data_IF_099222014598
#
_entry.id   IF_099222014598
#
_cell.length_a   1.000
_cell.length_b   1.000
_cell.length_c   1.000
_cell.angle_alpha   90.00
_cell.angle_beta   90.00
_cell.angle_gamma   90.00
#
_symmetry.space_group_name_H-M   'P 1'
#
loop_
_entity.id
_entity.type
_entity.pdbx_description
1 polymer ?
#
# COMPACT_ATOMS: atom_id res chain seq x y z
N UNK A 1 -8.22 -53.17 8.79
CA UNK A 1 -7.55 -52.30 8.17
C UNK A 1 -7.79 -50.84 7.39
N UNK A 2 -6.80 -50.73 6.86
CA UNK A 2 -6.67 -48.97 7.07
C UNK A 2 -7.48 -47.92 7.41
N UNK A 3 -7.30 -47.13 8.34
CA UNK A 3 -7.55 -45.95 9.08
C UNK A 3 -7.33 -44.79 7.35
N UNK A 4 -8.86 -44.04 7.43
CA UNK A 4 -8.37 -42.66 6.87
C UNK A 4 -7.61 -41.95 6.76
N UNK A 5 -7.09 -41.50 5.60
CA UNK A 5 -5.73 -40.45 5.18
C UNK A 5 -6.96 -38.91 5.63
N UNK A 6 -7.02 -38.81 6.74
CA UNK A 6 -7.73 -37.23 6.75
C UNK A 6 -6.75 -36.18 6.38
N UNK A 7 -7.15 -35.26 5.53
CA UNK A 7 -6.26 -34.12 4.99
C UNK A 7 -5.25 -33.41 6.29
N UNK A 8 -3.88 -33.46 6.75
CA UNK A 8 -3.39 -32.75 7.12
C UNK A 8 -4.14 -31.41 6.75
N UNK A 9 -4.36 -30.03 7.44
CA UNK A 9 -4.66 -29.01 7.25
C UNK A 9 -3.27 -28.23 6.70
N UNK A 10 -3.09 -27.08 5.19
CA UNK A 10 -2.21 -26.76 5.02
C UNK A 10 -1.62 -25.88 6.04
N UNK A 11 -0.76 -25.76 7.06
CA UNK A 11 -0.46 -24.62 7.70
C UNK A 11 0.06 -23.58 7.00
N UNK A 12 -1.02 -21.82 7.35
CA UNK A 12 -0.46 -20.79 6.90
C UNK A 12 1.21 -20.89 6.86
N UNK A 13 2.04 -20.80 5.73
CA UNK A 13 3.53 -20.00 5.97
C UNK A 13 2.93 -18.99 6.42
N UNK A 14 4.36 -18.70 7.48
CA UNK A 14 4.14 -17.52 7.92
C UNK A 14 5.29 -16.93 7.24
N UNK A 15 5.62 -15.51 6.58
CA UNK A 15 6.00 -14.69 5.23
C UNK A 15 6.86 -13.10 6.02
N UNK A 16 7.60 -13.11 6.47
CA UNK A 16 8.24 -11.83 6.91
C UNK A 16 8.93 -10.71 6.11
N UNK A 17 8.43 -9.67 6.15
CA UNK A 17 8.90 -8.76 5.06
C UNK A 17 9.87 -7.83 6.17
N UNK A 18 11.22 -7.61 5.77
CA UNK A 18 12.20 -7.45 6.10
C UNK A 18 12.37 -5.71 5.26
N UNK A 19 12.33 -4.79 5.67
CA UNK A 19 12.98 -3.55 5.45
C UNK A 19 14.08 -2.48 5.89
N UNK A 20 15.55 -2.78 5.80
CA UNK A 20 16.63 -2.31 5.82
C UNK A 20 16.26 -0.63 5.72
N UNK A 21 16.53 0.20 6.54
CA UNK A 21 16.34 1.20 6.56
C UNK A 21 17.33 2.33 7.56
N UNK A 22 18.57 2.53 7.35
CA UNK A 22 19.35 2.82 8.12
C UNK A 22 19.01 4.48 8.12
N UNK A 23 20.06 5.12 9.18
CA UNK A 23 19.85 6.80 9.23
C UNK A 23 21.26 7.19 7.95
N UNK A 24 22.16 6.66 8.14
CA UNK A 24 23.32 7.62 7.64
C UNK A 24 23.24 6.75 6.29
N UNK A 25 22.89 7.91 5.27
CA UNK A 25 23.02 8.01 3.95
C UNK A 25 24.18 8.83 3.56
N UNK A 26 25.19 8.37 2.61
CA UNK A 26 26.06 9.03 1.96
C UNK A 26 25.37 9.92 0.85
N UNK A 27 24.91 9.15 -0.53
CA UNK A 27 24.15 9.79 -1.43
C UNK A 27 23.53 10.89 -1.25
N UNK A 28 22.21 10.33 -0.45
CA UNK A 28 21.16 11.52 -0.49
C UNK A 28 21.17 11.65 1.39
N UNK A 29 21.06 12.67 1.81
CA UNK A 29 21.05 12.91 3.70
C UNK A 29 19.22 12.34 3.72
N UNK A 30 18.92 11.99 4.71
CA UNK A 30 18.12 10.86 5.33
C UNK A 30 16.96 10.43 4.24
N UNK A 31 17.34 9.42 3.26
CA UNK A 31 17.27 9.40 2.16
C UNK A 31 15.79 8.57 2.34
N UNK A 32 16.09 7.51 3.72
CA UNK A 32 14.78 6.63 3.82
C UNK A 32 13.90 7.60 4.15
N UNK A 33 13.57 8.52 4.59
CA UNK A 33 13.03 9.41 5.49
C UNK A 33 12.35 10.29 3.79
N UNK A 34 13.05 10.72 2.28
CA UNK A 34 12.93 11.16 1.62
C UNK A 34 11.38 11.11 1.21
N UNK A 35 10.45 12.13 0.61
CA UNK A 35 9.24 12.23 0.20
C UNK A 35 9.44 12.34 -1.46
N UNK A 36 8.76 11.01 -1.95
CA UNK A 36 8.39 10.80 -3.81
C UNK A 36 6.59 10.43 -3.45
N UNK A 37 6.16 11.64 -4.18
CA UNK A 37 4.54 11.69 -4.07
C UNK A 37 4.25 12.37 -2.97
N UNK A 38 5.07 12.54 -1.72
CA UNK A 38 4.20 12.84 -0.47
C UNK A 38 4.81 12.21 0.65
N UNK A 39 4.74 10.92 0.17
CA UNK A 39 4.93 9.82 1.37
C UNK A 39 6.60 9.47 1.15
N UNK A 40 7.14 9.60 2.61
CA UNK A 40 8.46 8.65 2.90
C UNK A 40 8.95 7.97 1.57
N UNK A 41 10.55 7.58 1.29
CA UNK A 41 10.62 6.09 0.37
C UNK A 41 10.12 4.74 1.82
N UNK A 42 10.44 4.79 3.26
CA UNK A 42 10.30 3.67 4.04
C UNK A 42 8.85 3.52 4.44
N UNK A 43 7.93 4.44 4.20
CA UNK A 43 6.30 4.13 4.58
C UNK A 43 5.85 3.67 3.04
N UNK A 44 6.55 4.41 2.07
CA UNK A 44 6.12 3.89 0.64
C UNK A 44 6.28 2.00 0.70
N UNK A 45 7.64 1.93 1.11
CA UNK A 45 7.77 -0.04 1.47
C UNK A 45 7.08 -0.32 2.34
N UNK A 46 6.72 -0.07 2.83
CA UNK A 46 5.85 -0.76 4.43
C UNK A 46 4.34 -0.56 4.12
N UNK A 47 3.62 0.16 3.04
CA UNK A 47 2.53 0.25 2.73
C UNK A 47 2.54 -0.94 1.39
N UNK A 48 3.20 -0.86 0.62
CA UNK A 48 2.75 -1.87 -0.62
C UNK A 48 3.20 -3.25 0.28
N UNK A 49 4.15 -3.89 1.49
CA UNK A 49 4.64 -4.95 2.15
C UNK A 49 3.12 -5.21 2.60
N UNK A 50 2.32 -4.49 3.54
CA UNK A 50 1.38 -4.50 3.80
C UNK A 50 0.09 -4.68 3.09
N UNK A 51 -0.09 -4.30 1.94
CA UNK A 51 -1.05 -4.58 0.75
C UNK A 51 -0.52 -5.86 0.12
N UNK A 52 0.28 -6.47 -0.01
CA UNK A 52 0.56 -8.10 -0.07
C UNK A 52 -0.86 -9.07 0.57
N UNK A 53 -1.08 -9.76 -0.52
CA UNK A 53 -1.63 -11.42 0.01
C UNK A 53 -0.98 -11.79 0.73
N UNK A 54 0.49 -12.27 0.91
CA UNK A 54 0.82 -13.24 1.30
C UNK A 54 2.01 -12.91 2.52
N UNK A 55 2.12 -11.79 2.55
CA UNK A 55 2.94 -11.13 3.69
C UNK A 55 1.96 -10.78 4.97
N UNK A 56 2.82 -11.61 6.11
CA UNK A 56 1.86 -11.95 7.16
C UNK A 56 2.78 -10.27 8.32
N UNK A 57 3.38 -10.17 8.27
CA UNK A 57 4.35 -9.63 8.77
C UNK A 57 5.50 -8.50 8.35
N UNK A 58 5.22 -7.67 8.95
CA UNK A 58 6.38 -6.28 8.12
C UNK A 58 7.33 -5.82 9.49
N UNK A 59 8.44 -5.65 9.50
CA UNK A 59 9.20 -5.37 9.72
C UNK A 59 10.23 -4.69 8.95
N UNK A 60 10.53 -3.15 9.87
CA UNK A 60 11.78 -2.37 9.62
C UNK A 60 12.63 -2.11 10.45
N UNK A 61 13.90 -2.34 9.86
CA UNK A 61 15.03 -2.66 10.83
C UNK A 61 16.02 -1.24 10.00
N UNK A 62 15.54 -0.63 11.32
CA UNK A 62 16.64 0.48 11.49
C UNK A 62 17.26 1.15 12.98
N UNK A 63 18.67 1.64 12.87
CA UNK A 63 19.13 2.59 13.96
C UNK A 63 18.90 4.10 14.00
N UNK A 64 17.70 4.61 13.18
CA UNK A 64 17.14 6.29 13.29
C UNK A 64 15.90 6.33 13.99
N UNK A 65 15.80 6.96 14.62
CA UNK A 65 14.43 7.35 15.72
C UNK A 65 13.15 7.98 14.78
N UNK A 66 13.84 8.54 13.84
CA UNK A 66 12.77 9.15 12.95
C UNK A 66 12.11 7.98 11.63
N UNK A 67 13.37 7.39 11.12
CA UNK A 67 12.85 6.13 10.57
C UNK A 67 11.82 5.38 10.89
N UNK A 68 11.91 4.91 12.54
CA UNK A 68 11.40 4.10 13.50
C UNK A 68 10.47 4.53 13.35
N UNK A 69 9.72 6.25 13.78
CA UNK A 69 8.62 6.66 13.73
C UNK A 69 7.62 6.75 12.51
N UNK A 70 8.21 6.97 11.27
CA UNK A 70 7.74 7.23 9.82
C UNK A 70 7.32 5.95 9.85
N UNK A 71 7.98 4.23 10.25
CA UNK A 71 7.48 3.04 9.83
C UNK A 71 6.36 2.48 10.74
N UNK A 72 5.61 3.15 12.00
CA UNK A 72 5.29 2.66 13.02
C UNK A 72 4.46 3.28 12.52
N UNK A 73 3.70 4.46 11.94
CA UNK A 73 3.01 5.14 11.46
C UNK A 73 2.09 4.69 10.04
N UNK A 74 2.99 4.11 9.42
CA UNK A 74 2.98 3.33 7.95
C UNK A 74 2.29 2.03 8.61
N UNK A 75 2.60 1.63 9.36
CA UNK A 75 1.91 0.11 10.49
C UNK A 75 3.20 -0.42 10.14
N UNK A 76 4.11 -0.44 10.15
CA UNK A 76 5.56 -1.94 10.41
C UNK A 76 5.81 -1.90 11.99
N UNK A 77 6.43 -3.08 12.49
CA UNK A 77 6.80 -3.47 13.68
C UNK A 77 8.07 -2.95 12.87
N UNK A 78 8.99 -2.12 14.20
CA UNK A 78 10.16 -1.89 14.36
C UNK A 78 11.50 -2.37 15.51
N UNK A 79 12.28 -3.15 14.89
CA UNK A 79 13.73 -3.21 14.98
C UNK A 79 14.78 -2.41 15.30
N UNK A 80 14.61 -1.91 16.25
CA UNK A 80 16.35 -1.30 16.64
C UNK A 80 17.60 -2.38 16.53
N UNK A 81 18.53 -1.67 15.63
CA UNK A 81 19.47 -2.39 14.76
C UNK A 81 20.46 -1.83 15.55
N UNK A 82 21.30 -2.89 16.44
CA UNK A 82 22.66 -2.86 17.14
C UNK A 82 23.55 -1.68 16.37
N UNK A 83 24.39 -1.52 16.89
CA UNK A 83 25.49 -0.38 16.30
C UNK A 83 26.72 -1.34 15.33
N UNK A 84 26.63 -2.24 15.66
CA UNK A 84 27.58 -3.50 15.43
C UNK A 84 27.07 -4.14 13.69
N UNK A 85 25.69 -3.66 13.17
CA UNK A 85 25.46 -3.93 12.23
C UNK A 85 24.47 -2.94 11.58
N UNK A 86 24.63 -1.38 12.19
CA UNK A 86 24.82 -0.09 11.78
C UNK A 86 25.09 0.55 10.33
N UNK A 87 25.91 0.51 10.58
CA UNK A 87 27.33 1.37 10.22
C UNK A 87 27.78 1.09 8.58
N UNK A 88 28.70 1.27 7.88
CA UNK A 88 28.98 1.31 6.12
C UNK A 88 28.84 0.00 5.50
N UNK A 89 29.78 -0.45 6.44
CA UNK A 89 30.33 -1.61 6.02
C UNK A 89 29.17 -3.30 6.76
N UNK A 90 27.99 -2.73 7.04
CA UNK A 90 27.04 -3.69 7.72
C UNK A 90 26.12 -4.06 6.20
N UNK A 91 25.99 -5.07 6.18
CA UNK A 91 25.18 -5.87 4.81
C UNK A 91 23.98 -6.13 5.29
N UNK A 92 23.43 -5.90 4.30
CA UNK A 92 21.82 -6.31 4.25
C UNK A 92 21.49 -7.35 4.71
N UNK A 93 21.94 -8.54 4.85
CA UNK A 93 21.86 -9.56 4.95
C UNK A 93 22.14 -9.60 6.39
N UNK A 94 23.07 -9.31 7.05
CA UNK A 94 23.06 -8.82 8.58
C UNK A 94 21.92 -8.25 9.40
N UNK A 95 21.43 -7.08 8.76
CA UNK A 95 20.12 -6.24 9.50
C UNK A 95 18.55 -7.17 9.29
N UNK A 96 19.23 -8.17 8.11
CA UNK A 96 17.53 -9.00 7.77
C UNK A 96 17.63 -10.65 8.73
N UNK A 97 18.61 -10.90 8.70
CA UNK A 97 18.74 -12.25 10.25
C UNK A 97 19.03 -11.75 11.42
N UNK A 98 19.00 -9.86 12.07
CA UNK A 98 18.85 -9.55 13.11
C UNK A 98 17.40 -9.35 13.26
N UNK A 99 16.63 -8.76 12.01
CA UNK A 99 15.40 -8.63 12.26
C UNK A 99 14.52 -9.96 12.53
N UNK A 100 14.73 -10.58 11.80
CA UNK A 100 13.88 -12.47 11.39
C UNK A 100 14.11 -12.66 13.22
N UNK A 101 15.24 -13.21 13.86
CA UNK A 101 15.53 -13.53 14.93
C UNK A 101 14.79 -12.84 16.14
N UNK A 102 14.79 -11.29 15.87
CA UNK A 102 14.84 -10.28 16.66
C UNK A 102 12.71 -10.80 16.83
N UNK A 103 12.01 -10.29 15.65
CA UNK A 103 10.88 -10.88 15.44
C UNK A 103 10.33 -12.32 16.04
N UNK A 104 10.92 -13.38 15.70
CA UNK A 104 10.53 -14.94 16.17
C UNK A 104 11.06 -15.08 17.65
N UNK A 105 12.07 -14.26 18.42
CA UNK A 105 11.94 -14.24 19.97
C UNK A 105 10.88 -13.50 20.34
N UNK A 106 9.92 -12.54 19.86
CA UNK A 106 9.40 -11.40 20.48
C UNK A 106 7.47 -12.23 20.20
N UNK A 107 7.72 -12.54 19.18
CA UNK A 107 6.16 -13.42 18.48
C UNK A 107 5.81 -15.07 19.21
N UNK A 108 7.23 -15.92 19.25
CA UNK A 108 7.26 -16.95 19.95
C UNK A 108 6.93 -17.70 18.90
N UNK A 109 7.31 -17.49 17.53
CA UNK A 109 6.45 -18.31 16.18
C UNK A 109 7.85 -17.97 14.95
N UNK A 110 8.38 -19.39 14.69
CA UNK A 110 9.21 -19.05 13.33
C UNK A 110 8.75 -18.86 12.16
N UNK A 111 9.35 -17.62 11.67
CA UNK A 111 9.18 -17.30 10.13
C UNK A 111 9.76 -18.44 8.77
N UNK A 112 8.85 -18.88 8.13
CA UNK A 112 9.26 -19.74 7.16
C UNK A 112 10.06 -19.04 5.67
N UNK A 113 9.70 -18.14 5.51
CA UNK A 113 9.87 -17.09 4.37
C UNK A 113 10.27 -15.78 4.86
N UNK A 114 11.53 -15.09 4.40
CA UNK A 114 11.70 -13.61 4.95
C UNK A 114 11.74 -13.29 3.16
N UNK A 115 11.39 -12.15 3.43
CA UNK A 115 11.96 -11.22 2.05
C UNK A 115 13.06 -10.19 2.46
N UNK A 116 13.65 -9.70 1.43
CA UNK A 116 14.21 -8.22 1.98
C UNK A 116 13.47 -7.70 1.03
N UNK A 117 13.16 -6.01 1.56
CA UNK A 117 12.99 -5.17 0.73
C UNK A 117 13.19 -4.02 0.64
N UNK A 118 13.59 -3.26 -0.48
CA UNK A 118 14.85 -2.08 -0.65
C UNK A 118 13.71 -0.62 -0.71
N UNK A 119 13.86 -0.34 0.62
CA UNK A 119 13.05 1.00 0.24
C UNK A 119 13.35 2.24 -0.55
N UNK A 120 14.59 1.78 -1.33
CA UNK A 120 15.51 3.03 -2.39
C UNK A 120 14.82 2.32 -3.61
N UNK A 121 13.98 1.67 -3.77
CA UNK A 121 12.76 1.28 -5.34
C UNK A 121 11.83 1.70 -4.97
N UNK A 122 11.44 3.10 -5.11
CA UNK A 122 9.76 3.51 -4.41
C UNK A 122 8.96 2.88 -5.45
N UNK A 123 8.97 2.55 -7.28
CA UNK A 123 8.18 2.30 -7.44
C UNK A 123 7.78 0.81 -7.25
N UNK A 124 8.17 0.13 -6.44
CA UNK A 124 7.73 -1.19 -5.95
C UNK A 124 6.23 -1.67 -5.77
N UNK A 125 5.67 -2.29 -6.16
CA UNK A 125 4.18 -2.63 -5.97
C UNK A 125 3.65 -4.26 -5.09
N UNK A 126 2.71 -4.06 -4.47
CA UNK A 126 2.10 -5.31 -3.88
C UNK A 126 2.69 -6.54 -4.94
N UNK A 127 1.90 -6.57 -6.45
CA UNK A 127 1.88 -7.82 -7.25
C UNK A 127 3.14 -7.84 -7.21
N UNK A 128 4.08 -7.16 -6.96
CA UNK A 128 6.37 -7.73 -7.33
C UNK A 128 6.22 -8.39 -5.82
N UNK A 129 6.04 -7.86 -4.78
CA UNK A 129 5.92 -8.85 -3.00
C UNK A 129 5.09 -10.06 -3.30
N UNK A 130 3.96 -9.67 -3.49
CA UNK A 130 3.66 -11.42 -3.96
C UNK A 130 4.39 -12.43 -4.43
N UNK A 131 4.84 -11.39 -5.78
CA UNK A 131 5.12 -12.38 -6.97
C UNK A 131 6.12 -12.99 -5.80
N UNK A 132 6.80 -12.45 -5.58
CA UNK A 132 8.40 -12.90 -5.00
C UNK A 132 8.30 -13.86 -3.65
N UNK A 133 7.26 -13.94 -2.76
CA UNK A 133 6.51 -14.20 -1.71
C UNK A 133 5.60 -15.98 -2.43
N UNK A 134 4.99 -15.79 -3.21
CA UNK A 134 4.23 -16.84 -3.74
C UNK A 134 5.41 -17.80 -4.65
N UNK A 135 6.87 -17.66 -4.54
CA UNK A 135 7.44 -18.18 -5.52
C UNK A 135 8.19 -18.95 -4.57
N UNK A 136 8.88 -18.92 -3.16
CA UNK A 136 9.11 -19.74 -2.21
C UNK A 136 8.18 -20.17 -1.50
N UNK A 137 6.64 -19.30 -0.80
CA UNK A 137 5.86 -20.26 -0.16
C UNK A 137 4.84 -21.15 -0.82
N UNK A 138 4.99 -20.86 -2.05
CA UNK A 138 3.54 -21.89 -2.81
C UNK A 138 4.55 -22.77 -3.98
N UNK A 139 5.39 -21.92 -4.68
CA UNK A 139 6.14 -22.49 -5.97
C UNK A 139 7.09 -23.47 -5.67
N UNK A 140 7.79 -23.60 -4.13
CA UNK A 140 8.96 -24.42 -3.90
C UNK A 140 10.56 -24.21 -4.37
N UNK A 141 10.16 -22.58 -4.78
CA UNK A 141 11.74 -22.08 -5.17
C UNK A 141 12.34 -21.80 -3.67
N UNK A 142 13.90 -21.92 -3.95
CA UNK A 142 14.68 -21.48 -2.24
C UNK A 142 15.03 -20.38 -2.54
N UNK A 143 14.94 -19.23 -3.43
CA UNK A 143 14.98 -17.79 -3.56
C UNK A 143 14.16 -17.40 -4.77
N UNK A 144 13.62 -16.17 -4.32
CA UNK A 144 13.30 -15.47 -5.96
C UNK A 144 13.82 -14.04 -6.02
N UNK A 145 13.82 -13.32 -6.59
CA UNK A 145 14.28 -11.62 -7.01
C UNK A 145 13.23 -11.26 -7.95
N UNK A 146 13.35 -9.90 -7.94
CA UNK A 146 12.24 -8.92 -8.78
C UNK A 146 13.20 -8.53 -10.04
N UNK A 147 13.64 -9.07 -11.04
CA UNK A 147 13.67 -8.49 -12.39
C UNK A 147 13.02 -8.09 -13.51
N UNK A 148 14.04 -7.02 -14.42
CA UNK A 148 13.10 -6.16 -15.48
C UNK A 148 13.98 -6.88 -16.88
N UNK A 149 13.23 -7.03 -18.10
CA UNK A 149 14.06 -6.84 -19.36
C UNK A 149 14.73 -5.98 -19.31
N UNK A 150 16.41 -6.61 -19.89
CA UNK A 150 16.98 -5.80 -20.00
C UNK A 150 17.40 -5.92 -21.13
N UNK A 151 18.09 -5.08 -22.19
CA UNK A 151 18.14 -4.26 -23.78
C UNK A 151 19.46 -4.12 -23.72
N UNK A 152 20.56 -3.75 -22.71
CA UNK A 152 21.66 -3.13 -23.04
C UNK A 152 22.67 -3.93 -23.30
N UNK A 153 23.81 -3.25 -23.70
CA UNK A 153 24.78 -3.72 -24.31
C UNK A 153 25.91 -3.45 -23.14
N UNK A 154 26.32 -4.59 -22.35
CA UNK A 154 27.14 -4.55 -20.82
C UNK A 154 28.18 -4.46 -21.69
N UNK A 155 29.28 -3.51 -21.76
CA UNK A 155 30.68 -2.98 -21.75
C UNK A 155 32.03 -3.59 -20.46
N UNK A 156 32.74 -3.95 -20.60
CA UNK A 156 34.18 -3.98 -19.34
C UNK A 156 35.29 -3.74 -20.34
N UNK A 157 35.78 -2.73 -19.25
CA UNK A 157 37.43 -2.73 -19.94
C UNK A 157 38.50 -4.08 -19.78
N UNK A 158 39.35 -4.03 -20.75
CA UNK A 158 39.90 -4.94 -20.40
C UNK A 158 41.02 -4.93 -19.42
N UNK A 159 41.45 -6.32 -19.17
CA UNK A 159 42.49 -5.56 -17.82
C UNK A 159 43.29 -5.18 -17.85
N UNK A 160 43.65 -5.48 -19.44
CA UNK A 160 45.43 -4.39 -20.19
C UNK A 160 44.73 -3.16 -20.73
N UNK A 161 45.24 -2.03 -20.87
CA UNK A 161 44.74 -0.45 -21.08
C UNK A 161 44.56 -0.71 -22.37
N UNK A 162 45.95 -1.28 -22.70
CA UNK A 162 45.92 -1.62 -24.48
C UNK A 162 44.91 -2.20 -25.81
N UNK A 163 44.32 -3.39 -24.68
CA UNK A 163 43.01 -4.18 -25.59
C UNK A 163 41.81 -3.28 -25.35
N UNK A 164 41.25 -2.23 -24.61
CA UNK A 164 40.10 -1.21 -24.94
C UNK A 164 39.06 -2.30 -24.11
N UNK A 165 37.78 -1.76 -25.05
CA UNK A 165 36.54 -2.24 -24.17
C UNK A 165 36.19 -3.88 -24.79
N UNK A 166 35.38 -4.73 -23.89
CA UNK A 166 35.01 -5.98 -24.99
C UNK A 166 33.63 -5.94 -24.02
N UNK A 167 32.67 -6.33 -24.91
CA UNK A 167 31.33 -6.89 -24.78
C UNK A 167 30.98 -7.86 -23.78
N UNK A 168 30.14 -7.78 -22.86
CA UNK A 168 30.11 -8.97 -21.65
C UNK A 168 29.13 -10.12 -22.47
N UNK A 169 27.64 -9.57 -22.88
CA UNK A 169 26.58 -10.15 -23.39
C UNK A 169 26.39 -10.34 -24.91
N UNK A 170 27.75 -9.48 -25.60
CA UNK A 170 27.55 -9.35 -27.09
C UNK A 170 28.87 -9.43 -27.51
N UNK A 171 29.09 -9.83 -29.01
CA UNK A 171 30.42 -10.04 -29.23
C UNK A 171 30.27 -8.01 -30.29
N UNK A 172 31.13 -7.94 -30.26
CA UNK A 172 31.51 -6.73 -31.10
C UNK A 172 31.84 -6.48 -32.60
N UNK A 173 32.32 -8.00 -33.26
CA UNK A 173 31.71 -8.21 -34.66
C UNK A 173 30.85 -8.36 -35.25
N UNK A 174 29.33 -9.09 -34.41
CA UNK A 174 28.22 -9.00 -34.89
C UNK A 174 27.50 -8.37 -33.57
N UNK A 175 26.40 -7.43 -34.30
CA UNK A 175 25.30 -6.66 -33.45
C UNK A 175 24.24 -7.01 -33.45
N UNK A 176 23.65 -8.23 -32.75
CA UNK A 176 22.28 -8.36 -33.24
C UNK A 176 21.42 -7.31 -32.93
N UNK A 177 20.16 -7.96 -33.20
CA UNK A 177 18.58 -7.05 -33.22
C UNK A 177 18.08 -7.29 -31.92
N UNK A 178 17.56 -6.56 -31.03
CA UNK A 178 16.62 -6.78 -29.82
C UNK A 178 16.11 -8.48 -29.67
N UNK A 179 15.46 -8.92 -31.18
CA UNK A 179 14.32 -9.79 -31.04
C UNK A 179 15.55 -10.80 -31.24
N UNK A 180 16.76 -10.64 -31.91
CA UNK A 180 17.37 -12.10 -32.25
C UNK A 180 18.47 -12.62 -30.83
N UNK A 181 18.24 -11.55 -29.77
CA UNK A 181 19.02 -11.98 -28.77
C UNK A 181 17.94 -13.20 -27.53
N UNK A 182 19.00 -13.80 -26.91
CA UNK A 182 18.59 -14.37 -25.85
C UNK A 182 18.35 -13.09 -24.79
N UNK A 183 17.01 -13.43 -24.06
CA UNK A 183 16.28 -12.13 -23.18
C UNK A 183 17.00 -11.86 -21.55
N UNK A 184 18.24 -10.95 -21.38
CA UNK A 184 18.74 -10.38 -20.38
C UNK A 184 17.96 -9.75 -19.56
N UNK A 185 18.45 -9.91 -18.22
CA UNK A 185 17.38 -9.66 -17.16
C UNK A 185 18.73 -8.58 -16.28
N UNK A 186 17.42 -7.71 -15.89
CA UNK A 186 18.39 -6.96 -14.97
C UNK A 186 17.48 -6.85 -13.42
N UNK A 187 18.52 -7.14 -12.42
CA UNK A 187 18.13 -7.08 -10.85
C UNK A 187 17.64 -5.54 -10.79
N UNK A 188 16.16 -5.70 -10.28
CA UNK A 188 15.72 -4.15 -9.67
C UNK A 188 16.12 -3.62 -8.35
N UNK A 189 17.15 -4.11 -7.70
CA UNK A 189 17.24 -3.90 -6.13
C UNK A 189 15.80 -4.11 -5.31
N UNK A 190 14.61 -3.98 -6.01
CA UNK A 190 13.56 -3.99 -5.17
C UNK A 190 12.98 -5.15 -3.64
N UNK A 191 13.13 -6.14 -4.29
CA UNK A 191 12.19 -7.57 -3.63
C UNK A 191 12.93 -8.87 -3.68
N UNK A 192 13.45 -9.49 -2.74
CA UNK A 192 13.72 -10.43 -2.45
C UNK A 192 13.27 -11.62 -1.46
N UNK A 193 12.83 -13.11 -2.05
CA UNK A 193 12.27 -13.52 -0.57
C UNK A 193 13.65 -15.18 -0.93
N UNK A 194 13.44 -15.31 -0.12
CA UNK A 194 14.18 -16.77 0.65
C UNK A 194 13.07 -17.09 1.58
N UNK A 195 13.60 -18.48 1.32
CA UNK A 195 13.12 -19.68 2.47
C UNK A 195 14.27 -19.61 3.56
N UNK A 196 13.78 -19.07 5.01
CA UNK A 196 14.31 -18.96 6.14
C UNK A 196 15.04 -19.83 6.44
N UNK A 197 15.24 -20.84 6.14
CA UNK A 197 16.50 -22.08 6.70
C UNK A 197 17.23 -21.68 6.08
N UNK A 198 17.31 -21.93 4.90
CA UNK A 198 18.21 -21.65 4.02
C UNK A 198 18.97 -20.60 3.97
N UNK A 199 18.37 -19.43 4.08
CA UNK A 199 18.89 -18.01 4.22
C UNK A 199 19.73 -17.96 5.38
N UNK A 200 19.52 -18.85 6.49
CA UNK A 200 19.99 -18.78 8.17
C UNK A 200 21.35 -19.79 7.60
N UNK A 201 21.38 -20.76 7.01
CA UNK A 201 21.92 -21.75 6.36
C UNK A 201 23.34 -20.49 5.73
N UNK A 202 22.90 -20.29 4.48
CA UNK A 202 24.08 -19.66 3.26
C UNK A 202 24.05 -18.44 3.82
N UNK A 203 23.61 -17.58 4.57
CA UNK A 203 23.87 -15.76 5.16
C UNK A 203 24.14 -15.37 4.08
N UNK A 204 23.12 -15.73 2.51
CA UNK A 204 23.56 -14.86 1.35
C UNK A 204 21.80 -15.12 0.93
N UNK A 205 21.69 -14.11 -0.11
CA UNK A 205 20.40 -14.11 -0.80
C UNK A 205 19.81 -14.86 -1.79
N UNK A 206 20.63 -15.53 -2.43
CA UNK A 206 21.18 -16.08 -3.67
C UNK A 206 21.72 -17.88 -3.32
N UNK A 207 20.97 -18.93 -2.93
CA UNK A 207 21.17 -20.26 -3.11
C UNK A 207 19.56 -20.67 -3.49
N UNK A 208 20.49 -22.15 -3.71
CA UNK A 208 19.51 -23.26 -4.77
C UNK A 208 19.02 -22.88 -5.69
N UNK A 209 16.93 -22.94 -5.86
CA UNK A 209 16.68 -22.56 -6.80
C UNK A 209 16.48 -21.31 -7.09
N UNK A 210 16.99 -20.24 -7.73
CA UNK A 210 16.53 -19.09 -7.95
C UNK A 210 15.31 -18.49 -8.74
N UNK A 211 14.24 -18.53 -8.62
CA UNK A 211 13.27 -17.61 -9.51
C UNK A 211 13.33 -16.26 -9.85
N UNK A 212 13.20 -16.12 -10.66
CA UNK A 212 12.95 -14.44 -11.44
C UNK A 212 11.51 -14.25 -11.48
N UNK A 213 11.16 -12.78 -10.89
CA UNK A 213 9.86 -12.20 -10.80
C UNK A 213 10.01 -10.98 -11.91
N UNK A 214 9.21 -11.35 -12.96
CA UNK A 214 9.46 -9.49 -14.02
C UNK A 214 8.92 -9.23 -13.24
N UNK A 215 9.10 -7.79 -13.68
CA UNK A 215 8.56 -6.23 -13.57
C UNK A 215 8.37 -5.75 -14.33
N UNK A 216 7.90 -4.65 -14.63
CA UNK A 216 7.67 -3.65 -15.19
C UNK A 216 8.90 -2.68 -15.78
N UNK A 217 9.81 -2.56 -16.69
CA UNK A 217 10.84 -1.80 -16.67
C UNK A 217 10.62 -0.46 -16.55
N UNK A 218 9.47 0.29 -16.73
CA UNK A 218 9.10 1.71 -16.42
C UNK A 218 9.45 2.00 -14.93
N UNK A 219 9.00 0.95 -13.93
CA UNK A 219 8.74 1.18 -12.74
C UNK A 219 10.54 1.24 -12.13
N UNK A 220 11.50 0.80 -12.72
CA UNK A 220 12.59 0.00 -12.27
C UNK A 220 13.33 1.66 -12.01
N UNK A 221 13.62 1.70 -10.85
CA UNK A 221 14.48 3.25 -10.32
C UNK A 221 15.07 2.46 -9.07
N UNK A 222 16.45 2.51 -8.80
CA UNK A 222 16.54 2.97 -7.44
C UNK A 222 17.53 3.89 -6.96
N UNK A 223 16.74 4.62 -6.10
CA UNK A 223 17.38 6.18 -5.34
C UNK A 223 18.52 6.07 -4.70
N UNK A 224 19.57 6.13 -5.50
CA UNK A 224 21.05 6.18 -4.86
C UNK A 224 21.61 7.59 -4.37
N UNK A 225 21.45 8.49 -5.41
CA UNK A 225 21.48 10.05 -5.66
C UNK A 225 20.67 11.18 -5.59
N UNK A 226 20.76 12.50 -5.36
CA UNK A 226 20.11 13.28 -5.54
C UNK A 226 19.00 13.20 -6.96
N UNK A 227 19.77 12.89 -8.29
CA UNK A 227 19.07 12.90 -9.41
C UNK A 227 18.32 11.73 -9.13
N UNK A 228 18.67 10.66 -8.82
CA UNK A 228 17.25 9.49 -8.91
C UNK A 228 16.39 9.73 -7.87
N UNK A 229 16.12 10.34 -6.90
CA UNK A 229 15.49 11.34 -6.11
C UNK A 229 14.43 12.17 -6.77
N UNK A 230 15.05 13.11 -7.51
CA UNK A 230 14.74 13.90 -8.42
C UNK A 230 13.53 13.33 -9.79
N UNK A 231 14.69 12.12 -10.20
CA UNK A 231 13.66 11.26 -11.24
C UNK A 231 12.29 10.61 -10.24
N UNK A 232 12.59 10.04 -9.07
CA UNK A 232 11.56 9.05 -8.53
C UNK A 232 10.40 10.55 -7.96
N UNK A 233 10.76 11.58 -7.43
CA UNK A 233 9.69 12.76 -7.23
C UNK A 233 8.82 13.16 -8.90
N UNK A 234 9.86 13.07 -10.00
CA UNK A 234 9.05 13.78 -11.14
C UNK A 234 7.92 12.26 -11.55
N UNK A 235 8.29 11.23 -11.52
CA UNK A 235 7.64 10.12 -12.29
C UNK A 235 6.38 9.73 -11.16
N UNK A 236 6.43 10.09 -9.53
CA UNK A 236 5.55 9.38 -8.64
C UNK A 236 4.15 9.89 -9.27
N UNK A 237 3.21 11.08 -9.75
CA UNK A 237 2.30 11.20 -10.49
C UNK A 237 2.01 10.17 -11.30
N UNK A 238 3.06 9.64 -12.20
CA UNK A 238 2.56 8.84 -13.05
C UNK A 238 2.68 7.27 -12.81
N UNK A 239 2.99 7.23 -11.56
CA UNK A 239 2.97 5.75 -11.41
C UNK A 239 1.85 5.64 -10.13
N UNK A 240 1.69 6.92 -9.44
CA UNK A 240 0.75 6.78 -8.21
C UNK A 240 -1.15 7.03 -8.53
N UNK A 241 -0.92 7.67 -9.64
CA UNK A 241 -2.19 7.96 -9.88
C UNK A 241 -3.28 7.49 -10.37
N UNK A 242 -2.95 5.60 -10.47
CA UNK A 242 -3.54 4.39 -10.37
C UNK A 242 -3.96 3.56 -9.61
N UNK A 243 -2.60 3.69 -8.31
CA UNK A 243 -2.80 3.08 -7.35
C UNK A 243 -4.01 2.68 -6.22
N UNK A 244 -4.55 1.79 -5.66
CA UNK A 244 -5.57 1.61 -4.69
C UNK A 244 -4.47 2.39 -3.23
N UNK A 245 -5.12 3.40 -3.10
CA UNK A 245 -4.27 3.55 -1.32
C UNK A 245 -3.38 4.76 -1.89
N UNK A 246 -3.71 5.71 -2.98
CA UNK A 246 -4.14 6.93 -3.28
C UNK A 246 -5.19 7.00 -1.89
N UNK A 247 -4.67 8.67 -1.78
CA UNK A 247 -6.05 9.38 -0.83
C UNK A 247 -6.60 10.15 -2.01
N UNK A 248 -7.90 10.80 -2.10
CA UNK A 248 -8.17 11.67 -2.92
C UNK A 248 -8.25 13.36 -2.31
N UNK A 249 -7.25 13.92 -3.24
CA UNK A 249 -7.19 15.22 -3.48
C UNK A 249 -8.88 15.86 -3.43
N UNK A 250 -8.64 17.25 -3.48
CA UNK A 250 -9.59 18.16 -4.05
C UNK A 250 -9.60 18.24 -5.30
N UNK A 251 -8.68 18.56 -6.15
CA UNK A 251 -9.09 18.26 -7.52
C UNK A 251 -9.41 17.10 -8.54
N UNK A 252 -9.43 16.00 -7.46
CA UNK A 252 -9.90 14.51 -8.02
C UNK A 252 -11.36 14.33 -7.43
N UNK A 253 -12.00 15.25 -6.87
CA UNK A 253 -13.32 15.19 -6.70
C UNK A 253 -14.42 16.61 -6.37
N UNK A 254 -15.36 16.67 -7.37
CA UNK A 254 -16.43 17.59 -7.18
C UNK A 254 -17.90 16.82 -6.25
N UNK A 255 -17.86 15.66 -5.41
CA UNK A 255 -19.27 15.47 -4.72
C UNK A 255 -17.86 14.77 -3.71
N UNK A 256 -19.03 14.46 -2.31
CA UNK A 256 -18.79 13.48 -1.25
C UNK A 256 -20.42 12.78 -0.83
N UNK A 257 -20.73 11.70 -1.05
CA UNK A 257 -21.89 10.80 -0.73
C UNK A 257 -20.80 10.01 0.16
N UNK A 258 -22.15 9.92 0.93
CA UNK A 258 -21.92 9.31 2.57
C UNK A 258 -23.32 8.48 2.68
N UNK A 259 -22.98 7.42 3.12
CA UNK A 259 -23.81 6.25 3.35
C UNK A 259 -24.05 6.60 5.24
N UNK A 260 -24.88 6.26 5.61
CA UNK A 260 -25.33 6.76 7.28
C UNK A 260 -24.36 5.67 8.25
N UNK A 261 -25.01 4.23 8.09
CA UNK A 261 -24.90 3.19 9.17
C UNK A 261 -23.74 3.04 9.06
N UNK A 262 -22.87 2.55 9.53
CA UNK A 262 -21.55 1.92 9.97
C UNK A 262 -20.29 2.77 9.47
N UNK A 263 -20.76 4.18 9.04
CA UNK A 263 -19.90 5.21 8.11
C UNK A 263 -19.65 6.49 9.28
N UNK A 264 -21.08 6.73 9.30
CA UNK A 264 -21.18 8.31 10.24
C UNK A 264 -21.75 7.44 11.47
N UNK A 265 -22.20 6.25 11.56
CA UNK A 265 -22.37 5.07 12.92
C UNK A 265 -21.05 4.18 13.31
N UNK A 266 -21.44 3.47 14.50
CA UNK A 266 -20.92 2.41 14.88
C UNK A 266 -21.65 0.96 14.23
N UNK A 267 -22.30 1.29 13.74
CA UNK A 267 -23.27 0.25 13.44
C UNK A 267 -24.20 -0.59 14.78
N UNK A 268 -23.82 0.70 15.96
CA UNK A 268 -24.77 0.02 16.82
C UNK A 268 -26.17 0.86 17.27
N UNK A 269 -27.03 -0.03 17.38
CA UNK A 269 -28.63 1.05 17.68
C UNK A 269 -28.87 0.39 19.05
N UNK A 270 -28.98 1.62 19.88
CA UNK A 270 -29.70 1.62 21.29
C UNK A 270 -31.04 1.79 20.89
N UNK A 271 -31.88 0.02 21.66
CA UNK A 271 -33.83 0.43 21.40
C UNK A 271 -33.83 0.48 23.04
N UNK A 272 -35.15 0.86 23.01
CA UNK A 272 -35.39 1.47 24.29
C UNK A 272 -36.69 0.36 24.16
N UNK A 273 -37.46 0.32 25.21
CA UNK A 273 -38.87 -0.48 25.59
C UNK A 273 -39.63 -0.65 25.17
N UNK A 274 -39.73 0.98 24.00
CA UNK A 274 -41.46 1.24 23.16
C UNK A 274 -40.33 0.75 21.70
N UNK A 275 -39.67 0.50 21.75
CA UNK A 275 -38.69 0.01 19.69
C UNK A 275 -38.05 1.09 19.51
N UNK A 276 -38.39 2.22 20.01
CA UNK A 276 -37.24 3.61 19.62
C UNK A 276 -36.06 3.38 19.64
N UNK A 277 -35.35 3.33 18.55
CA UNK A 277 -34.05 3.35 18.23
C UNK A 277 -33.56 4.94 18.20
N UNK A 278 -31.89 4.54 19.00
CA UNK A 278 -31.13 5.78 19.56
C UNK A 278 -29.86 5.16 18.75
N UNK A 279 -29.18 5.89 17.87
CA UNK A 279 -28.02 6.18 17.42
C UNK A 279 -27.13 6.89 17.62
N UNK A 280 -25.40 6.71 18.00
CA UNK A 280 -24.62 7.61 17.88
C UNK A 280 -23.61 7.77 16.74
N UNK A 281 -23.14 9.10 16.89
CA UNK A 281 -22.39 9.97 15.65
C UNK A 281 -20.95 10.65 16.16
N UNK A 282 -20.25 10.74 15.43
CA UNK A 282 -19.21 11.85 16.09
C UNK A 282 -19.43 13.37 16.12
N UNK A 283 -18.71 14.08 16.54
CA UNK A 283 -18.83 14.91 16.53
C UNK A 283 -17.74 15.63 15.96
N UNK A 284 -16.61 15.05 15.55
CA UNK A 284 -15.25 15.40 14.76
C UNK A 284 -15.48 14.91 13.06
N UNK A 285 -16.90 13.97 12.68
CA UNK A 285 -17.46 14.33 11.46
C UNK A 285 -18.31 14.93 11.23
N UNK A 286 -19.52 15.87 12.32
CA UNK A 286 -19.85 16.84 11.75
C UNK A 286 -19.19 18.10 11.50
N UNK A 287 -17.86 18.68 11.86
CA UNK A 287 -16.59 19.65 11.39
C UNK A 287 -16.39 18.90 10.48
N UNK A 288 -15.65 17.73 9.75
CA UNK A 288 -15.53 17.61 8.48
C UNK A 288 -16.32 17.59 7.40
N UNK A 289 -17.74 17.53 7.70
CA UNK A 289 -18.69 17.76 6.91
C UNK A 289 -19.06 18.95 6.36
N UNK A 290 -19.08 19.56 8.05
CA UNK A 290 -19.19 21.29 7.98
C UNK A 290 -18.41 22.26 6.70
N UNK A 291 -17.11 21.26 7.16
CA UNK A 291 -15.63 21.90 6.54
C UNK A 291 -16.19 21.35 4.21
N UNK A 292 -16.29 20.60 4.42
CA UNK A 292 -15.93 19.95 3.17
C UNK A 292 -17.80 20.62 2.24
N UNK A 293 -18.76 20.72 3.34
CA UNK A 293 -19.63 21.87 2.58
C UNK A 293 -18.94 23.10 2.11
N UNK A 294 -18.27 23.59 3.40
CA UNK A 294 -18.13 25.29 2.94
C UNK A 294 -16.63 25.29 1.52
N UNK A 295 -16.34 24.21 1.32
CA UNK A 295 -15.24 24.07 0.46
C UNK A 295 -16.45 24.22 -1.19
N UNK A 296 -17.39 24.29 -1.08
CA UNK A 296 -17.94 24.07 -2.28
C UNK A 296 -18.49 22.58 -3.00
N UNK A 297 -17.97 21.47 -2.50
CA UNK A 297 -18.38 20.45 -3.04
C UNK A 297 -19.36 19.78 -2.25
N UNK A 298 -20.26 19.47 -3.39
CA UNK A 298 -21.88 18.50 -3.69
C UNK A 298 -21.48 17.58 -2.32
N UNK A 299 -22.52 17.80 -1.75
CA UNK A 299 -22.96 16.69 -0.50
C UNK A 299 -23.75 16.05 -0.44
N UNK A 300 -24.27 14.45 -0.23
CA UNK A 300 -25.14 13.97 0.03
C UNK A 300 -25.52 13.17 1.15
N UNK A 301 -25.97 12.78 1.98
CA UNK A 301 -26.43 11.68 2.73
C UNK A 301 -27.16 10.19 2.05
N UNK A 302 -26.56 9.11 1.44
CA UNK A 302 -27.83 8.34 1.08
C UNK A 302 -27.55 7.09 1.83
N UNK A 303 -28.55 6.68 1.87
CA UNK A 303 -28.89 5.58 2.90
C UNK A 303 -30.17 4.53 2.65
N UNK A 304 -30.40 3.31 3.09
CA UNK A 304 -31.42 2.03 3.14
C UNK A 304 -32.21 3.13 4.04
N UNK A 305 -31.98 3.20 4.93
CA UNK A 305 -32.23 3.18 6.58
C UNK A 305 -34.06 4.19 6.13
N UNK A 306 -34.72 3.58 6.65
CA UNK A 306 -36.44 4.21 6.51
C UNK A 306 -36.88 4.97 8.06
N UNK A 307 -35.35 5.00 9.31
CA UNK A 307 -35.53 5.71 10.27
C UNK A 307 -35.72 7.01 10.58
N UNK A 308 -36.14 7.69 11.12
CA UNK A 308 -36.10 9.79 10.17
C UNK A 308 -34.65 9.93 11.35
N UNK A 309 -33.88 8.92 12.11
CA UNK A 309 -32.44 9.39 12.67
C UNK A 309 -31.74 9.85 11.25
N UNK A 310 -32.04 9.76 10.35
CA UNK A 310 -31.10 9.76 9.14
C UNK A 310 -31.11 11.05 8.81
N UNK A 311 -32.26 11.57 8.42
CA UNK A 311 -33.05 12.88 8.23
C UNK A 311 -32.83 13.63 9.00
N UNK A 312 -32.72 13.57 10.41
CA UNK A 312 -32.42 14.38 11.67
C UNK A 312 -31.06 14.78 11.37
N UNK A 313 -30.11 13.80 11.20
CA UNK A 313 -28.50 13.97 11.00
C UNK A 313 -28.34 15.11 10.17
N UNK A 314 -29.30 14.81 8.81
CA UNK A 314 -28.51 15.24 7.59
C UNK A 314 -29.62 17.07 7.88
N UNK A 315 -30.22 17.28 8.64
CA UNK A 315 -31.07 18.60 8.62
C UNK A 315 -29.92 19.05 9.45
N UNK A 316 -29.41 18.55 10.93
CA UNK A 316 -28.57 19.17 11.48
C UNK A 316 -27.21 19.82 10.47
N UNK A 317 -26.84 18.77 9.76
CA UNK A 317 -25.51 18.97 9.22
C UNK A 317 -26.04 20.14 7.86
N UNK A 318 -26.79 20.44 7.45
CA UNK A 318 -27.61 20.97 6.22
C UNK A 318 -26.68 20.74 5.23
N UNK A 319 -26.86 19.01 4.93
CA UNK A 319 -26.93 18.52 3.44
C UNK A 319 -27.95 17.57 3.17
N UNK A 320 -28.10 17.42 1.93
CA UNK A 320 -29.61 17.03 1.84
C UNK A 320 -29.21 15.30 1.90
N UNK A 321 -30.25 15.03 1.75
CA UNK A 321 -30.34 12.86 2.11
C UNK A 321 -31.55 12.67 1.15
N UNK A 322 -31.08 11.38 0.93
CA UNK A 322 -31.92 10.43 -0.09
C UNK A 322 -31.41 9.46 1.02
N UNK A 323 -33.53 8.68 2.06
CA UNK A 323 -33.25 7.65 2.52
C UNK A 323 -34.44 6.96 2.59
N UNK A 324 -34.40 5.83 3.14
CA UNK A 324 -35.56 4.59 2.71
C UNK A 324 -35.13 4.26 1.41
N UNK A 325 -34.16 4.24 0.36
CA UNK A 325 -33.70 4.15 -0.83
C UNK A 325 -33.14 1.99 -0.99
N UNK A 326 -33.85 1.74 -1.63
CA UNK A 326 -33.55 0.30 -1.85
C UNK A 326 -32.37 -0.21 -3.08
N UNK A 327 -32.36 0.46 -4.09
CA UNK A 327 -31.67 0.75 -5.07
C UNK A 327 -30.64 2.01 -4.99
N UNK A 328 -29.52 2.09 -3.61
CA UNK A 328 -28.73 2.97 -3.77
C UNK A 328 -28.03 3.69 -5.17
N UNK A 329 -27.40 2.76 -5.45
CA UNK A 329 -26.39 2.72 -7.39
C UNK A 329 -27.51 3.44 -8.25
N UNK A 330 -28.95 3.38 -8.28
CA UNK A 330 -29.86 3.98 -9.43
C UNK A 330 -30.00 5.30 -8.42
N UNK A 331 -30.68 5.32 -7.50
CA UNK A 331 -30.19 7.14 -6.87
C UNK A 331 -29.33 7.36 -6.54
N UNK A 332 -27.67 7.29 -6.83
CA UNK A 332 -26.87 8.16 -6.97
C UNK A 332 -26.84 8.77 -8.43
N UNK A 333 -26.68 7.44 -9.43
CA UNK A 333 -26.97 7.92 -10.93
C UNK A 333 -27.28 9.07 -10.82
N UNK A 334 -28.26 9.15 -10.30
CA UNK A 334 -29.84 9.92 -10.59
C UNK A 334 -29.70 11.43 -10.45
N UNK A 335 -28.78 11.56 -8.58
CA UNK A 335 -28.41 12.63 -8.35
C UNK A 335 -27.25 13.01 -9.23
N UNK A 336 -26.28 12.05 -9.71
CA UNK A 336 -25.41 12.77 -10.22
C UNK A 336 -25.39 13.37 -11.35
N UNK A 337 -26.57 12.91 -12.28
CA UNK A 337 -27.30 13.77 -13.36
C UNK A 337 -27.89 14.90 -13.45
N UNK A 338 -28.57 14.90 -11.96
CA UNK A 338 -29.47 15.82 -11.90
C UNK A 338 -28.43 17.25 -11.00
N UNK A 339 -27.44 16.79 -10.66
CA UNK A 339 -26.47 18.24 -10.18
C UNK A 339 -25.09 18.17 -11.26
N UNK A 340 -25.40 17.47 -12.73
CA UNK A 340 -24.42 17.71 -13.52
C UNK A 340 -23.03 16.95 -13.44
N UNK A 341 -22.56 16.11 -12.39
CA UNK A 341 -21.56 15.78 -11.83
C UNK A 341 -21.11 13.76 -12.67
N UNK A 342 -20.24 14.35 -13.08
CA UNK A 342 -19.54 13.03 -13.48
C UNK A 342 -19.29 11.85 -12.71
N UNK A 343 -19.70 10.70 -12.42
CA UNK A 343 -19.49 9.62 -11.35
C UNK A 343 -18.17 9.30 -10.99
N UNK A 344 -17.18 9.93 -12.12
CA UNK A 344 -15.82 9.62 -11.75
C UNK A 344 -15.19 10.47 -11.02
N UNK A 345 -15.67 11.75 -10.57
CA UNK A 345 -15.23 12.94 -9.97
C UNK A 345 -16.33 12.37 -8.60
N UNK A 346 -16.84 11.67 -8.15
CA UNK A 346 -17.59 11.11 -6.93
C UNK A 346 -17.09 10.23 -6.00
N UNK A 347 -16.87 10.87 -4.51
CA UNK A 347 -16.53 9.87 -3.51
C UNK A 347 -17.56 9.48 -2.83
N UNK A 348 -17.52 8.58 -2.89
CA UNK A 348 -18.24 7.38 -2.22
C UNK A 348 -17.96 6.68 -0.81
N UNK A 349 -18.08 6.91 0.49
CA UNK A 349 -18.13 6.39 1.86
C UNK A 349 -19.14 5.43 2.30
N UNK A 350 -18.51 3.88 2.13
CA UNK A 350 -19.61 2.54 2.84
C UNK A 350 -18.69 1.63 3.88
N UNK A 351 -19.69 1.40 4.01
CA UNK A 351 -19.21 -0.03 5.03
C UNK A 351 -19.53 -1.62 4.78
N UNK A 352 -20.50 -1.69 4.15
CA UNK A 352 -21.52 -2.91 3.53
C UNK A 352 -21.78 -3.35 2.30
N UNK A 353 -22.14 -4.59 2.20
CA UNK A 353 -22.38 -5.16 0.80
C UNK A 353 -23.16 -4.59 0.50
N UNK A 354 -23.85 -3.58 0.81
CA UNK A 354 -24.92 -3.01 -0.03
C UNK A 354 -24.58 -1.79 -1.13
N UNK A 355 -23.03 -1.18 -0.42
CA UNK A 355 -22.95 0.17 -1.21
C UNK A 355 -21.62 -0.84 -2.26
N UNK A 356 -21.52 -1.83 -2.40
CA UNK A 356 -20.52 -2.17 -4.04
C UNK A 356 -20.90 -1.74 -5.36
N UNK A 357 -22.67 -2.14 -5.34
CA UNK A 357 -23.25 -1.29 -6.53
C UNK A 357 -22.87 0.06 -6.62
N UNK A 358 -22.83 1.06 -5.62
CA UNK A 358 -22.35 2.25 -5.70
C UNK A 358 -20.30 2.12 -5.68
N UNK A 359 -19.99 1.54 -5.38
CA UNK A 359 -18.58 1.40 -5.53
C UNK A 359 -18.03 1.58 -6.95
N UNK A 360 -18.64 0.34 -7.85
CA UNK A 360 -18.45 0.15 -9.33
C UNK A 360 -18.97 0.81 -9.90
N UNK A 361 -19.87 2.45 -9.26
CA UNK A 361 -20.05 3.40 -10.56
C UNK A 361 -19.56 4.88 -10.07
N UNK A 362 -18.48 4.58 -8.78
CA UNK A 362 -18.18 6.21 -8.85
C UNK A 362 -16.14 5.75 -8.81
N UNK A 363 -15.10 7.21 -8.93
CA UNK A 363 -14.10 6.97 -9.46
C UNK A 363 -13.56 6.75 -8.03
N UNK A 364 -14.30 7.61 -6.60
CA UNK A 364 -13.08 7.35 -5.88
C UNK A 364 -14.69 6.51 -4.83
N UNK A 365 -14.12 5.09 -4.59
CA UNK A 365 -14.88 4.18 -3.91
C UNK A 365 -14.32 3.76 -2.31
N UNK A 366 -14.51 4.72 -1.01
CA UNK A 366 -13.88 4.82 -0.34
C UNK A 366 -14.84 3.63 0.79
N UNK A 367 -14.19 2.98 1.64
CA UNK A 367 -14.51 2.19 2.96
C UNK A 367 -14.18 2.61 3.81
N UNK A 368 -14.68 2.17 5.25
CA UNK A 368 -14.08 3.14 6.04
C UNK A 368 -13.22 1.74 6.85
N UNK A 369 -12.35 2.20 8.05
CA UNK A 369 -11.86 0.98 8.80
C UNK A 369 -12.65 -0.28 9.07
N UNK A 370 -13.51 0.24 9.77
CA UNK A 370 -14.77 -1.32 10.49
C UNK A 370 -15.54 -1.88 9.25
N UNK A 371 -15.35 -1.78 8.17
CA UNK A 371 -16.02 -1.90 6.76
C UNK A 371 -15.94 -3.35 6.88
N UNK A 372 -16.93 -4.28 5.96
CA UNK A 372 -16.16 -5.72 5.47
C UNK A 372 -15.37 -6.09 5.08
N UNK A 373 -15.10 -7.24 4.75
CA UNK A 373 -13.13 -7.24 4.03
C UNK A 373 -13.93 -6.91 2.53
N UNK A 374 -15.18 -7.70 2.26
CA UNK A 374 -15.34 -7.32 0.86
C UNK A 374 -15.06 -6.04 -0.17
N UNK A 375 -15.98 -5.12 0.81
CA UNK A 375 -16.26 -3.96 0.81
C UNK A 375 -14.65 -2.42 0.93
N UNK A 376 -13.58 -3.34 1.89
CA UNK A 376 -12.43 -2.73 2.17
C UNK A 376 -11.68 -3.52 0.81
N UNK A 377 -11.82 -4.46 0.37
CA UNK A 377 -10.95 -4.82 -0.92
C UNK A 377 -11.60 -4.60 -2.53
N UNK A 378 -12.73 -4.28 -2.09
CA UNK A 378 -13.58 -3.28 -3.68
C UNK A 378 -12.72 -1.34 -3.14
N UNK A 379 -12.52 -1.16 -2.19
CA UNK A 379 -12.48 0.51 -1.99
C UNK A 379 -10.90 0.67 -2.72
N UNK A 380 -11.17 1.68 -3.45
CA UNK A 380 -9.69 2.73 -4.11
C UNK A 380 -9.14 3.27 -2.54
N UNK A 381 -9.43 3.28 -1.37
CA UNK A 381 -8.71 3.68 -0.24
C UNK A 381 -9.79 3.49 1.02
N UNK A 382 -9.07 3.25 2.53
CA UNK A 382 -9.78 2.76 3.07
C UNK A 382 -9.36 3.42 4.32
N UNK A 383 -10.52 4.40 5.42
CA UNK A 383 -9.49 5.16 6.13
C UNK A 383 -8.80 4.15 7.35
N UNK A 384 -8.22 4.69 8.08
CA UNK A 384 -7.46 4.42 8.95
C UNK A 384 -8.76 4.46 10.39
N UNK A 385 -9.31 5.14 10.37
CA UNK A 385 -10.39 5.34 11.81
C UNK A 385 -11.84 4.85 11.46
N UNK A 386 -12.31 4.28 12.53
CA UNK A 386 -13.76 3.24 12.01
C UNK A 386 -14.69 3.95 11.73
N UNK A 387 -15.95 3.63 11.66
CA UNK A 387 -16.95 4.61 11.20
C UNK A 387 -17.82 5.05 12.73
N UNK A 388 -18.28 5.99 12.82
CA UNK A 388 -19.04 6.33 14.00
C UNK A 388 -17.70 6.86 15.24
N UNK A 389 -16.44 6.91 14.77
CA UNK A 389 -15.25 7.06 15.51
C UNK A 389 -14.51 8.21 14.61
N UNK A 390 -14.74 8.93 13.88
CA UNK A 390 -14.08 10.03 12.92
C UNK A 390 -13.75 9.64 11.87
N UNK A 391 -14.16 8.75 10.89
CA UNK A 391 -13.61 8.23 9.26
C UNK A 391 -14.12 9.19 8.89
N UNK A 392 -15.33 10.22 8.88
CA UNK A 392 -15.44 11.54 7.83
C UNK A 392 -14.47 12.49 7.84
N UNK A 393 -14.54 12.52 9.18
CA UNK A 393 -12.97 13.82 9.64
C UNK A 393 -11.98 13.64 8.92
N UNK A 394 -11.13 12.14 9.00
CA UNK A 394 -10.14 11.29 8.58
C UNK A 394 -10.55 11.99 6.80
N UNK A 395 -11.18 11.35 5.86
CA UNK A 395 -11.97 11.24 4.49
C UNK A 395 -11.81 12.84 4.62
N UNK A 396 -12.51 14.16 5.39
CA UNK A 396 -12.20 15.63 5.04
C UNK A 396 -10.67 16.21 5.04
N UNK A 397 -9.92 15.58 6.38
CA UNK A 397 -8.44 15.71 6.32
C UNK A 397 -7.50 15.37 4.65
N UNK A 398 -7.97 14.57 3.54
CA UNK A 398 -6.99 13.87 2.63
C UNK A 398 -7.84 15.02 1.63
N UNK A 399 -8.91 15.10 1.88
CA UNK A 399 -9.46 16.43 0.24
C UNK A 399 -9.10 18.10 0.74
N UNK A 400 -9.00 18.47 2.14
CA UNK A 400 -8.77 19.68 2.43
C UNK A 400 -7.57 19.96 3.50
N UNK A 401 -7.13 18.96 3.48
CA UNK A 401 -5.13 18.99 5.18
C UNK A 401 -5.99 18.74 6.27
N UNK A 402 -4.99 18.81 6.90
CA UNK A 402 -5.39 18.73 8.37
C UNK A 402 -6.12 19.43 9.20
N UNK A 403 -5.94 20.42 8.38
CA UNK A 403 -6.89 21.83 9.58
C UNK A 403 -8.31 22.22 8.72
N UNK A 404 -8.54 21.70 7.94
CA UNK A 404 -9.71 22.01 7.62
C UNK A 404 -9.96 22.97 6.80
N UNK A 405 -9.03 23.87 6.36
CA UNK A 405 -8.93 25.01 5.56
C UNK A 405 -9.74 24.94 4.23
N UNK A 406 -10.17 25.94 3.45
CA UNK A 406 -10.55 25.52 2.14
C UNK A 406 -9.49 25.73 1.07
N UNK A 407 -9.73 25.33 0.05
CA UNK A 407 -8.80 25.57 -0.94
C UNK A 407 -8.25 26.77 -1.13
N UNK A 408 -7.05 26.85 -1.86
CA UNK A 408 -6.43 28.00 -2.49
C UNK A 408 -7.44 28.03 -3.61
N UNK A 409 -7.97 29.18 -3.90
CA UNK A 409 -8.43 29.57 -4.93
C UNK A 409 -7.96 29.51 -6.76
#
# INVERSE_FOLDING_TARGET
MSNSAAGQGASIRRVLAVIPARGGSKGVPAKNLAPVGGVPLVARAVRECRASRLVTDVVVSTDDQAIAAAAREAGAEVVLRPAAIAGDTATSEAAVLHAMDTHETLHGAPVDVVLLVQCTSPFLVREDIDGVAAAVAENGADTAVTVAPFHGFVWREADEPTEGGRGVNHDKSYRPRRQDRPQDFLETGAAYAMDAAGFREHHHRFFGHTELVRTDPARVLEVDDPHDLARARALAPLFDADRPGSLPTADDVDAVVLDFDGTQTDDRVLIDSDGREFVAVHRGDGLGIAALRRSGLKLLILSTEQNPVVAARARKLRIPVLHGIDRKDLALKQWCEEQGIAPERVLYVGNDVNDLPCFALVGWPVAVASAHDVVRGAARAVTTVPGGDGAIREIASWILGPSLDSLPK
#
